data_IF_553350766537
#
_entry.id   IF_553350766537
#
_cell.length_a   1.000
_cell.length_b   1.000
_cell.length_c   1.000
_cell.angle_alpha   90.00
_cell.angle_beta   90.00
_cell.angle_gamma   90.00
#
_symmetry.space_group_name_H-M   'P 1'
#
loop_
_entity.id
_entity.type
_entity.pdbx_description
1 polymer ?
#
# COMPACT_ATOMS: atom_id res chain seq x y z
N UNK A 1 -7.82 13.26 -6.41
CA UNK A 1 -6.76 12.37 -7.22
C UNK A 1 -7.59 10.76 -6.71
N UNK A 2 -7.85 9.96 -7.72
CA UNK A 2 -8.06 8.70 -7.62
C UNK A 2 -6.93 7.83 -8.25
N UNK A 3 -6.14 6.56 -7.32
CA UNK A 3 -4.87 6.14 -7.20
C UNK A 3 -5.92 4.95 -7.53
N UNK A 4 -5.62 4.20 -8.83
CA UNK A 4 -6.26 2.37 -8.73
C UNK A 4 -5.19 1.76 -9.05
N UNK A 5 -5.13 0.71 -7.65
CA UNK A 5 -3.94 -0.12 -8.18
C UNK A 5 -4.74 -1.46 -8.62
N UNK A 6 -4.00 -2.12 -9.63
CA UNK A 6 -4.11 -3.39 -10.02
C UNK A 6 -3.39 -4.42 -9.14
N UNK A 7 -4.25 -4.75 -8.32
CA UNK A 7 -3.98 -5.60 -7.46
C UNK A 7 -4.70 -6.37 -7.38
N UNK A 8 -4.61 -7.90 -7.70
CA UNK A 8 -5.21 -9.34 -7.96
C UNK A 8 -5.43 -9.68 -6.04
N UNK A 9 -4.51 -10.06 -5.07
CA UNK A 9 -4.35 -10.10 -3.92
C UNK A 9 -3.53 -9.62 -3.28
N UNK A 10 -3.28 -9.58 -1.97
CA UNK A 10 -2.75 -8.93 -0.82
C UNK A 10 -1.12 -9.05 -1.12
N UNK A 11 -0.37 -10.52 -2.00
CA UNK A 11 0.63 -10.85 -2.39
C UNK A 11 1.15 -9.71 -3.26
N UNK A 12 0.08 -9.21 -4.24
CA UNK A 12 0.69 -7.95 -5.36
C UNK A 12 1.12 -6.47 -4.97
N UNK A 13 0.72 -6.21 -3.38
CA UNK A 13 0.91 -5.02 -2.70
C UNK A 13 2.77 -5.05 -2.87
N UNK A 14 3.16 -4.51 -3.58
CA UNK A 14 4.93 -4.10 -3.46
C UNK A 14 5.01 -2.72 -2.74
N UNK A 15 6.47 -2.42 -2.57
CA UNK A 15 6.78 -0.92 -2.52
C UNK A 15 6.82 -0.25 -3.32
N UNK A 16 6.98 -0.47 -4.74
CA UNK A 16 6.38 0.20 -5.74
C UNK A 16 5.11 0.75 -5.79
N UNK A 17 4.34 -0.31 -5.76
CA UNK A 17 2.49 -0.21 -6.16
C UNK A 17 2.33 1.51 -4.41
N UNK A 18 2.84 1.05 -3.54
CA UNK A 18 2.61 1.93 -2.21
C UNK A 18 3.39 3.76 -2.19
N UNK A 19 4.71 3.26 -2.84
CA UNK A 19 5.74 4.74 -2.64
C UNK A 19 4.44 5.70 -3.66
N UNK A 20 3.54 5.11 -4.55
CA UNK A 20 2.86 6.06 -5.29
C UNK A 20 1.57 7.37 -4.58
N UNK A 21 1.48 6.60 -3.31
CA UNK A 21 1.42 7.80 -2.44
C UNK A 21 1.83 8.81 -1.74
N UNK A 22 3.08 8.56 -1.99
CA UNK A 22 4.01 9.50 -1.10
C UNK A 22 4.25 10.90 -2.52
N UNK A 23 3.69 10.64 -3.23
CA UNK A 23 3.56 11.55 -4.50
C UNK A 23 2.00 12.45 -4.50
N UNK A 24 0.93 12.11 -4.31
CA UNK A 24 0.01 12.90 -3.23
C UNK A 24 0.21 14.17 -2.69
N UNK A 25 -0.28 15.19 -2.85
CA UNK A 25 -0.81 16.23 -2.25
C UNK A 25 -2.66 16.59 -1.72
N UNK A 26 -2.49 16.47 -0.82
CA UNK A 26 -1.55 17.03 0.52
C UNK A 26 -1.09 15.44 0.93
N UNK A 27 0.37 15.39 1.11
CA UNK A 27 0.77 14.69 1.93
C UNK A 27 -0.13 13.37 2.74
N UNK A 28 -0.29 11.89 2.57
CA UNK A 28 -0.43 10.82 3.31
C UNK A 28 0.20 10.89 4.39
N UNK A 29 -0.26 11.28 5.77
CA UNK A 29 0.37 10.63 6.82
C UNK A 29 0.05 9.21 7.50
N UNK A 30 -1.38 8.64 7.06
CA UNK A 30 -1.56 7.50 7.37
C UNK A 30 -2.10 6.66 6.35
N UNK A 31 -1.78 5.91 5.61
CA UNK A 31 -2.33 4.61 4.63
C UNK A 31 -2.60 3.45 4.80
N UNK A 32 -4.06 2.83 5.06
CA UNK A 32 -5.10 2.31 5.98
C UNK A 32 -5.00 0.80 4.07
N UNK A 33 -4.74 -0.48 4.85
CA UNK A 33 -4.70 -1.02 4.10
C UNK A 33 -5.77 -2.23 3.61
N UNK A 34 -6.56 -2.22 3.05
CA UNK A 34 -7.70 -3.60 3.18
C UNK A 34 -7.73 -4.62 2.50
N UNK A 35 -7.61 -5.64 2.95
CA UNK A 35 -6.88 -7.14 2.63
C UNK A 35 -8.01 -8.06 1.95
N UNK A 36 -9.08 -7.64 2.56
CA UNK A 36 -10.64 -7.97 1.78
C UNK A 36 -11.02 -9.01 3.27
N UNK A 37 -11.50 -10.14 3.10
CA UNK A 37 -12.28 -10.71 3.87
C UNK A 37 -11.31 -11.75 5.32
N UNK A 38 -10.12 -11.28 5.41
CA UNK A 38 -8.83 -11.78 6.10
C UNK A 38 -7.62 -10.62 6.51
N UNK A 39 -6.94 -10.44 7.64
CA UNK A 39 -6.07 -10.23 8.07
C UNK A 39 -4.78 -10.62 7.38
N UNK A 40 -4.46 -10.47 6.70
CA UNK A 40 -2.83 -10.44 5.15
C UNK A 40 -2.06 -10.25 6.16
N UNK A 41 -0.32 -10.59 6.71
CA UNK A 41 0.05 -9.82 7.19
C UNK A 41 0.79 -9.45 5.76
N UNK A 42 1.32 -7.95 5.75
CA UNK A 42 2.60 -7.95 4.42
C UNK A 42 3.99 -8.25 4.76
N UNK A 43 5.02 -8.28 3.96
CA UNK A 43 5.97 -8.74 4.07
C UNK A 43 6.64 -8.08 4.93
N UNK A 44 7.63 -7.86 5.97
CA UNK A 44 8.34 -6.96 6.65
C UNK A 44 9.20 -5.88 6.09
N UNK A 45 9.70 -6.31 4.99
CA UNK A 45 10.24 -5.41 4.24
C UNK A 45 9.90 -4.26 3.47
N UNK A 46 8.15 -4.88 3.40
CA UNK A 46 7.66 -3.07 2.51
C UNK A 46 7.39 -2.22 3.62
N UNK A 47 7.06 -2.85 5.03
CA UNK A 47 6.56 -2.29 5.84
C UNK A 47 7.75 -1.27 6.57
N UNK A 48 9.17 -1.53 6.17
CA UNK A 48 10.16 -1.34 6.38
C UNK A 48 10.63 0.00 5.42
N UNK A 49 10.32 -0.15 4.21
CA UNK A 49 10.74 0.67 3.76
C UNK A 49 9.60 1.63 3.48
N UNK A 50 8.67 1.83 3.68
CA UNK A 50 7.26 2.73 4.22
C UNK A 50 7.33 3.64 5.01
N UNK A 51 8.41 3.37 6.19
CA UNK A 51 9.06 4.00 7.41
C UNK A 51 9.80 5.51 6.69
#
# INVERSE_FOLDING_TARGET
PSVSLQVGSYRDISHESLSLFRLLEPQIEILVLGTGDRVERLHPTILKQMR
#
